data_IF_524988219080
#
_entry.id   IF_524988219080
#
_cell.length_a   1.000
_cell.length_b   1.000
_cell.length_c   1.000
_cell.angle_alpha   90.00
_cell.angle_beta   90.00
_cell.angle_gamma   90.00
#
_symmetry.space_group_name_H-M   'P 1'
#
loop_
_entity.id
_entity.type
_entity.pdbx_description
1 polymer ?
#
# COMPACT_ATOMS: atom_id res chain seq x y z
N UNK A 1 4.10 22.82 1.15
CA UNK A 1 5.46 21.88 1.33
C UNK A 1 5.43 20.51 1.11
N UNK A 2 4.09 20.02 1.74
CA UNK A 2 3.94 18.66 2.30
C UNK A 2 3.07 18.37 1.04
N UNK A 3 2.25 19.01 0.20
CA UNK A 3 1.76 18.31 -0.85
C UNK A 3 2.74 18.19 -2.46
N UNK A 4 3.36 18.36 -2.26
CA UNK A 4 4.76 17.84 -3.38
C UNK A 4 5.05 16.42 -3.26
N UNK A 5 5.07 15.99 -2.28
CA UNK A 5 5.61 14.52 -1.90
C UNK A 5 4.48 13.01 -2.47
N UNK A 6 2.93 14.03 -3.33
CA UNK A 6 2.35 13.43 -3.44
C UNK A 6 1.59 12.84 -4.85
N UNK A 7 2.63 13.57 -5.31
CA UNK A 7 2.54 14.08 -6.93
C UNK A 7 3.23 13.11 -7.94
N UNK A 8 4.30 12.52 -7.34
CA UNK A 8 5.52 11.69 -8.40
C UNK A 8 6.12 10.36 -7.93
N UNK A 9 5.78 9.17 -8.85
CA UNK A 9 6.42 7.88 -8.56
C UNK A 9 7.41 8.10 -7.28
N UNK A 10 7.10 8.32 -6.26
CA UNK A 10 7.95 8.44 -5.15
C UNK A 10 7.72 6.51 -4.66
N UNK A 11 6.76 5.95 -4.31
CA UNK A 11 6.84 4.44 -4.04
C UNK A 11 7.73 3.95 -5.22
N UNK A 12 7.86 4.12 -6.19
CA UNK A 12 8.46 3.57 -7.29
C UNK A 12 10.34 3.44 -7.05
N UNK A 13 10.81 2.48 -7.00
CA UNK A 13 12.15 2.17 -6.69
C UNK A 13 12.35 2.25 -5.42
N UNK A 14 11.56 2.67 -4.25
CA UNK A 14 11.92 2.47 -3.01
C UNK A 14 12.16 0.88 -2.45
N UNK A 15 13.11 0.33 -1.50
CA UNK A 15 13.31 -0.42 -0.59
C UNK A 15 12.05 -0.66 -0.07
N UNK A 16 11.98 -1.77 0.68
CA UNK A 16 10.69 -1.88 1.23
C UNK A 16 11.28 -1.22 2.88
N UNK A 17 12.62 -0.92 2.99
CA UNK A 17 12.79 -0.14 4.33
C UNK A 17 12.16 1.23 4.49
N UNK A 18 12.39 1.65 3.07
CA UNK A 18 11.48 3.13 2.83
C UNK A 18 10.01 2.85 2.69
N UNK A 19 9.20 1.72 2.04
CA UNK A 19 7.83 1.97 2.11
C UNK A 19 7.49 1.47 3.91
N UNK A 20 8.35 0.47 4.33
CA UNK A 20 7.82 0.66 5.58
C UNK A 20 7.53 1.73 6.60
N UNK A 21 8.85 2.58 6.65
CA UNK A 21 8.96 3.50 7.21
C UNK A 21 7.85 5.01 6.55
N UNK A 22 7.43 4.85 5.78
CA UNK A 22 6.46 5.92 5.08
C UNK A 22 4.73 5.58 5.48
N UNK A 23 4.96 4.20 4.91
CA UNK A 23 3.11 3.42 5.50
C UNK A 23 3.13 2.66 6.47
N UNK A 24 4.27 2.66 7.09
CA UNK A 24 4.29 1.09 8.70
C UNK A 24 3.97 0.17 8.05
N UNK A 25 3.98 -0.89 8.87
CA UNK A 25 3.58 -2.48 8.36
C UNK A 25 2.57 -2.86 7.77
N UNK A 26 2.63 -3.45 6.26
CA UNK A 26 1.44 -3.71 5.78
C UNK A 26 0.72 -5.10 6.39
N UNK A 27 -0.66 -5.05 6.26
CA UNK A 27 -1.68 -6.17 6.87
C UNK A 27 -0.97 -7.01 6.55
N UNK A 28 -0.95 -7.45 5.11
CA UNK A 28 -0.24 -8.76 4.23
C UNK A 28 1.04 -8.27 3.55
N UNK A 29 1.48 -9.44 4.08
CA UNK A 29 2.93 -9.74 3.73
C UNK A 29 2.78 -11.36 2.57
N UNK A 30 2.73 -11.22 1.20
CA UNK A 30 2.59 -12.13 0.87
C UNK A 30 4.08 -12.85 1.05
N UNK A 31 4.05 -14.60 1.04
CA UNK A 31 5.13 -15.14 1.69
C UNK A 31 6.72 -15.12 0.66
N UNK A 32 6.23 -14.91 -0.72
CA UNK A 32 7.36 -14.68 -1.55
C UNK A 32 7.92 -13.42 -1.20
N UNK A 33 7.39 -12.41 -0.38
CA UNK A 33 8.11 -11.16 -0.23
C UNK A 33 7.98 -10.03 -0.98
N UNK A 34 7.00 -10.62 -2.44
CA UNK A 34 7.09 -10.01 -3.36
C UNK A 34 5.73 -8.85 -3.50
N UNK A 35 5.43 -9.18 -2.61
CA UNK A 35 3.97 -7.84 -2.88
C UNK A 35 3.62 -7.89 -1.40
N UNK A 36 3.14 -6.61 -0.78
CA UNK A 36 3.06 -6.00 0.49
C UNK A 36 1.28 -5.56 0.38
N UNK A 37 0.23 -5.80 0.87
CA UNK A 37 -0.99 -5.16 0.65
C UNK A 37 -1.00 -4.26 2.76
N UNK A 38 -1.60 -2.85 1.71
CA UNK A 38 -1.94 -1.95 3.08
C UNK A 38 -3.48 -1.39 3.23
N UNK A 39 -4.10 -1.87 4.23
CA UNK A 39 -5.40 -1.23 4.22
C UNK A 39 -5.29 0.04 4.55
N UNK A 40 -5.83 0.98 3.64
CA UNK A 40 -5.40 2.11 3.68
C UNK A 40 -6.68 3.07 4.62
N UNK A 41 -7.94 2.37 4.21
CA UNK A 41 -9.22 2.96 5.17
C UNK A 41 -10.09 2.13 4.66
N UNK A 42 -10.60 1.89 6.20
CA UNK A 42 -11.69 0.98 6.20
C UNK A 42 -12.66 1.94 6.44
N UNK A 43 -14.05 1.61 6.12
CA UNK A 43 -14.68 2.82 6.08
C UNK A 43 -16.06 2.38 6.90
N UNK A 44 -16.33 1.69 8.20
CA UNK A 44 -17.48 1.27 8.56
C UNK A 44 -18.99 2.18 8.70
N UNK A 45 -19.81 1.59 8.26
CA UNK A 45 -21.02 2.27 8.12
C UNK A 45 -21.84 2.36 9.40
N UNK A 46 -23.31 2.66 9.56
CA UNK A 46 -23.66 1.82 10.44
C UNK A 46 -24.25 0.54 10.88
N UNK A 47 -23.86 -0.64 10.24
CA UNK A 47 -23.60 -1.98 10.29
C UNK A 47 -22.22 -2.65 10.29
N UNK A 48 -22.28 -3.80 11.59
CA UNK A 48 -20.92 -4.72 11.34
C UNK A 48 -19.49 -4.86 10.12
N UNK A 49 -20.59 -4.47 9.10
CA UNK A 49 -20.18 -5.24 7.51
C UNK A 49 -19.45 -3.76 7.46
N UNK A 50 -18.06 -3.48 6.68
CA UNK A 50 -17.48 -2.24 6.57
C UNK A 50 -17.93 -2.07 4.79
N UNK A 51 -18.80 -1.02 4.35
CA UNK A 51 -19.36 -0.39 3.40
C UNK A 51 -18.27 -0.18 2.51
N UNK A 52 -17.50 -0.02 2.89
CA UNK A 52 -15.69 0.33 1.89
C UNK A 52 -14.44 0.18 2.63
N UNK A 53 -13.31 -0.74 1.47
CA UNK A 53 -12.30 -1.05 2.14
C UNK A 53 -11.53 -0.62 0.98
N UNK A 54 -10.57 0.14 1.31
CA UNK A 54 -9.28 0.38 0.28
C UNK A 54 -7.98 -0.49 0.96
N UNK A 55 -8.20 -1.35 -0.17
CA UNK A 55 -6.51 -1.84 -0.22
C UNK A 55 -5.27 -0.93 -0.79
N UNK A 56 -4.14 -1.32 -0.57
CA UNK A 56 -3.23 -0.47 -1.36
C UNK A 56 -2.13 -1.82 -1.47
N UNK A 57 -2.16 -1.73 -2.51
CA UNK A 57 -0.85 -3.35 -3.03
C UNK A 57 0.07 -2.98 -3.83
N UNK A 58 1.31 -3.33 -2.97
CA UNK A 58 2.47 -2.85 -3.60
C UNK A 58 3.09 -3.96 -4.02
N UNK A 59 3.80 -3.81 -5.48
CA UNK A 59 4.48 -5.53 -6.18
C UNK A 59 6.20 -4.57 -5.58
N UNK A 60 7.13 -6.08 -5.45
CA UNK A 60 8.62 -5.28 -5.27
C UNK A 60 9.21 -6.43 -6.48
N UNK A 61 10.23 -5.95 -6.63
CA UNK A 61 11.53 -6.36 -8.05
C UNK A 61 12.16 -7.36 -7.32
N UNK A 62 12.43 -8.64 -8.10
CA UNK A 62 13.59 -9.13 -7.05
C UNK A 62 14.70 -8.61 -6.57
N UNK A 63 14.89 -7.21 -6.66
CA UNK A 63 16.16 -6.54 -6.25
C UNK A 63 15.68 -5.46 -5.03
N UNK A 64 14.42 -6.08 -4.43
CA UNK A 64 13.96 -5.75 -3.06
C UNK A 64 12.70 -4.16 -3.56
N UNK A 65 12.80 -3.72 -4.68
CA UNK A 65 12.47 -2.46 -5.26
C UNK A 65 10.77 -2.02 -5.82
N UNK A 66 10.28 -1.28 -5.28
CA UNK A 66 8.55 -1.05 -5.78
C UNK A 66 8.69 -1.08 -7.10
N UNK A 67 8.15 -2.06 -8.02
CA UNK A 67 8.27 -2.22 -9.80
C UNK A 67 6.42 -1.40 -9.95
N UNK A 68 6.12 -1.49 -9.27
CA UNK A 68 4.32 -1.24 -9.31
C UNK A 68 3.93 -1.09 -8.07
N UNK A 69 2.40 -0.14 -8.37
CA UNK A 69 1.44 -0.29 -6.84
C UNK A 69 0.15 -0.23 -7.54
N UNK A 70 -0.89 -0.40 -7.00
CA UNK A 70 -2.23 -0.53 -7.27
C UNK A 70 -3.47 0.06 -6.13
N UNK A 71 -3.74 0.43 -5.95
CA UNK A 71 -5.38 0.98 -5.23
C UNK A 71 -6.42 0.27 -5.80
N UNK A 72 -6.35 -0.92 -4.87
CA UNK A 72 -7.31 -1.67 -5.41
C UNK A 72 -9.06 -1.22 -4.14
N UNK A 73 -9.93 -1.01 -4.80
CA UNK A 73 -10.99 -0.56 -4.00
C UNK A 73 -12.20 -1.74 -4.27
N UNK A 74 -13.03 -2.24 -2.89
CA UNK A 74 -13.94 -3.12 -2.90
C UNK A 74 -14.57 -1.87 -2.72
N UNK A 75 -16.19 -2.27 -3.26
CA UNK A 75 -17.53 -1.13 -3.19
C UNK A 75 -18.46 -2.41 -2.90
#
# INVERSE_FOLDING_TARGET
>A
MVQDLVNSDTLLGLTKGEVYQMLGTPELQASNDSTMQYLIREKHGWNIDPEYIKYFTIKFDRNDLVKSYHLEKNE
#
